data_IF_981376664209
#
_entry.id   IF_981376664209
#
_cell.length_a   1.000
_cell.length_b   1.000
_cell.length_c   1.000
_cell.angle_alpha   90.00
_cell.angle_beta   90.00
_cell.angle_gamma   90.00
#
_symmetry.space_group_name_H-M   'P 1'
#
loop_
_entity.id
_entity.type
_entity.pdbx_description
1 polymer ?
#
# COMPACT_ATOMS: atom_id res chain seq x y z
N UNK A 1 4.83 -28.57 -2.85
CA UNK A 1 4.76 -27.37 -2.47
C UNK A 1 3.20 -26.91 -2.72
N UNK A 2 2.79 -26.45 -1.23
CA UNK A 2 1.26 -25.56 -1.12
C UNK A 2 1.66 -24.04 -1.82
N UNK A 3 1.69 -24.39 -2.89
CA UNK A 3 1.05 -22.60 -3.41
C UNK A 3 0.16 -22.27 -2.25
N UNK A 4 0.25 -21.32 -1.46
CA UNK A 4 -0.38 -20.65 -0.79
C UNK A 4 -1.26 -20.04 -1.50
N UNK A 5 -2.93 -20.35 -2.07
CA UNK A 5 -3.53 -19.75 -2.56
C UNK A 5 -3.67 -18.07 -2.22
N UNK A 6 -3.56 -17.41 -2.95
CA UNK A 6 -3.84 -15.89 -2.56
C UNK A 6 -5.34 -15.46 -1.64
N UNK A 7 -4.78 -15.16 -0.63
CA UNK A 7 -6.56 -14.91 0.59
C UNK A 7 -6.34 -13.19 0.66
N UNK A 8 -7.20 -12.64 -0.56
CA UNK A 8 -6.86 -11.04 -0.55
C UNK A 8 -7.37 -10.60 0.50
N UNK A 9 -8.48 -10.61 1.31
CA UNK A 9 -8.96 -10.49 2.78
C UNK A 9 -7.40 -10.32 3.72
N UNK A 10 -7.17 -11.33 3.63
CA UNK A 10 -5.82 -11.74 5.00
C UNK A 10 -4.78 -10.15 4.38
N UNK A 11 -4.43 -10.96 2.96
CA UNK A 11 -2.93 -9.49 2.75
C UNK A 11 -3.45 -8.40 2.65
N UNK A 12 -4.73 -7.59 2.58
CA UNK A 12 -4.92 -6.60 2.80
C UNK A 12 -5.04 -5.97 4.19
N UNK A 13 -5.46 -7.22 5.11
CA UNK A 13 -5.75 -6.86 6.53
C UNK A 13 -4.10 -6.80 6.97
N UNK A 14 -3.37 -7.36 6.81
CA UNK A 14 -2.07 -7.53 6.72
C UNK A 14 -1.36 -5.95 6.20
N UNK A 15 -1.56 -5.93 4.87
CA UNK A 15 -0.99 -4.38 4.55
C UNK A 15 -1.47 -3.24 5.51
N UNK A 16 -3.13 -2.81 5.65
CA UNK A 16 -3.34 -2.01 6.53
C UNK A 16 -2.87 -2.01 8.05
N UNK A 17 -2.77 -3.20 8.58
CA UNK A 17 -2.20 -3.58 9.73
C UNK A 17 -0.61 -2.63 9.89
N UNK A 18 0.13 -3.28 8.61
CA UNK A 18 1.37 -2.59 8.62
C UNK A 18 1.25 -0.74 8.49
N UNK A 19 0.85 -0.17 7.50
CA UNK A 19 0.35 1.38 7.45
C UNK A 19 0.00 0.99 8.35
N UNK A 20 -0.38 1.42 9.52
CA UNK A 20 -1.11 1.49 10.85
C UNK A 20 0.00 1.96 11.62
N UNK A 21 1.08 0.45 12.00
CA UNK A 21 2.04 0.52 12.27
C UNK A 21 3.49 1.52 11.73
N UNK A 22 3.25 1.87 10.46
CA UNK A 22 3.91 3.06 10.02
C UNK A 22 3.72 4.61 10.72
N UNK A 23 2.33 4.82 10.65
CA UNK A 23 1.42 5.86 11.02
C UNK A 23 2.02 6.30 12.82
N UNK A 24 1.72 5.02 13.71
CA UNK A 24 2.17 5.71 15.06
C UNK A 24 3.83 5.77 14.76
N UNK A 25 4.76 4.79 14.23
CA UNK A 25 6.16 4.95 14.49
C UNK A 25 6.62 6.39 13.88
N UNK A 26 5.58 7.02 13.09
CA UNK A 26 5.72 8.26 12.47
C UNK A 26 5.30 9.64 13.32
N UNK A 27 4.35 9.19 14.06
CA UNK A 27 3.72 10.04 15.45
C UNK A 27 5.17 10.23 16.60
N UNK A 28 5.53 8.51 16.78
CA UNK A 28 5.91 8.59 17.94
C UNK A 28 7.66 9.42 17.65
N UNK A 29 8.02 9.02 16.45
CA UNK A 29 9.29 9.56 16.21
C UNK A 29 9.14 11.37 16.26
N UNK A 30 8.29 12.50 15.80
CA UNK A 30 7.83 13.27 15.67
C UNK A 30 8.07 13.86 17.15
N UNK A 31 7.60 13.15 18.22
CA UNK A 31 7.38 13.60 19.42
C UNK A 31 8.74 13.05 20.42
N UNK A 32 9.71 12.23 19.84
CA UNK A 32 11.10 11.63 20.44
C UNK A 32 11.89 12.13 19.08
N UNK A 33 12.54 13.46 19.03
CA UNK A 33 13.55 13.76 17.75
C UNK A 33 14.71 12.82 17.84
N UNK A 34 14.87 12.17 19.04
CA UNK A 34 16.28 11.52 19.88
C UNK A 34 16.46 10.07 18.94
N UNK A 35 15.26 9.68 18.23
CA UNK A 35 15.28 8.38 17.88
C UNK A 35 14.42 8.37 16.35
N UNK A 36 15.31 9.46 15.49
CA UNK A 36 14.15 9.62 13.93
C UNK A 36 14.07 8.20 13.35
N UNK A 37 13.32 8.51 12.18
CA UNK A 37 13.40 7.05 11.29
C UNK A 37 13.97 7.59 10.11
N UNK A 38 15.02 6.52 9.98
CA UNK A 38 16.13 7.21 8.51
C UNK A 38 16.29 6.30 7.80
N UNK A 39 15.09 6.20 7.00
CA UNK A 39 14.68 5.39 5.92
C UNK A 39 15.85 6.23 4.67
N UNK A 40 16.25 5.24 3.40
CA UNK A 40 17.15 5.56 2.88
C UNK A 40 16.66 6.46 1.74
N UNK A 41 17.05 6.88 1.20
CA UNK A 41 16.32 7.69 -0.67
C UNK A 41 15.77 6.96 -1.54
N UNK A 42 16.97 6.32 -2.26
CA UNK A 42 16.96 5.69 -3.02
C UNK A 42 17.15 4.16 -2.75
N UNK A 43 16.66 3.30 -2.16
CA UNK A 43 16.54 2.15 -2.03
C UNK A 43 17.30 1.72 -3.77
N UNK A 44 18.58 0.64 -3.62
CA UNK A 44 18.76 0.34 -4.83
C UNK A 44 18.71 -1.63 -5.04
N UNK A 45 19.04 -1.94 -4.07
CA UNK A 45 18.79 -3.27 -3.99
C UNK A 45 16.90 -3.38 -2.78
N UNK A 46 16.47 -5.30 -3.10
CA UNK A 46 15.57 -5.46 -1.88
C UNK A 46 16.06 -5.59 -0.61
N UNK A 47 17.56 -5.62 0.06
CA UNK A 47 17.62 -5.43 1.51
C UNK A 47 17.38 -3.71 1.93
N UNK A 48 17.48 -3.55 0.88
CA UNK A 48 17.62 -1.61 0.99
C UNK A 48 16.70 -1.47 1.08
N UNK A 49 15.56 -2.18 0.83
CA UNK A 49 14.27 -1.63 0.77
C UNK A 49 13.42 -2.15 2.22
N UNK A 50 13.97 -3.44 2.47
CA UNK A 50 13.81 -4.10 3.64
C UNK A 50 14.40 -3.44 4.68
N UNK A 51 15.39 -2.76 4.71
CA UNK A 51 16.16 -1.82 5.35
C UNK A 51 15.46 -1.12 5.97
N UNK A 52 14.98 0.09 4.76
CA UNK A 52 13.58 1.67 4.63
C UNK A 52 12.42 0.95 5.95
N UNK A 53 12.07 -0.21 5.50
CA UNK A 53 10.84 -0.56 6.16
C UNK A 53 11.04 -1.04 7.93
N UNK A 54 12.01 -1.86 8.07
CA UNK A 54 12.92 -1.84 9.32
C UNK A 54 12.97 -1.00 10.15
N UNK A 55 13.26 0.31 9.49
CA UNK A 55 13.85 1.70 10.45
C UNK A 55 12.29 2.35 10.90
N UNK A 56 11.51 1.94 10.68
CA UNK A 56 10.23 2.01 11.41
C UNK A 56 9.78 1.30 12.75
N UNK A 57 10.42 0.26 12.93
CA UNK A 57 10.36 -0.16 13.93
C UNK A 57 10.91 0.20 15.16
N UNK A 58 10.56 -0.16 16.22
CA UNK A 58 10.90 0.37 17.99
C UNK A 58 12.41 -0.38 17.73
N UNK A 59 12.51 -1.52 17.56
CA UNK A 59 14.24 -2.31 17.67
C UNK A 59 15.48 -1.37 16.83
N UNK A 60 14.69 -1.31 15.84
CA UNK A 60 15.52 -0.22 15.07
C UNK A 60 16.01 1.30 15.61
N UNK A 61 15.07 1.53 16.02
CA UNK A 61 14.95 3.42 16.52
C UNK A 61 15.79 3.27 17.47
N UNK A 62 15.47 2.47 18.87
CA UNK A 62 16.39 2.33 19.97
C UNK A 62 17.78 1.91 19.86
N UNK A 63 18.24 0.94 18.49
CA UNK A 63 19.67 0.60 18.70
C UNK A 63 20.47 1.36 18.28
N UNK A 64 21.70 1.20 18.99
CA UNK A 64 22.73 2.45 18.61
C UNK A 64 23.06 2.46 17.43
N UNK A 65 23.35 3.56 16.58
CA UNK A 65 23.59 3.86 15.27
C UNK A 65 24.91 2.89 15.14
N UNK A 66 24.77 1.74 14.12
CA UNK A 66 25.61 0.98 13.63
C UNK A 66 26.94 1.44 12.50
N UNK A 67 28.10 1.13 13.28
CA UNK A 67 29.07 2.35 13.11
C UNK A 67 29.26 1.97 11.64
N UNK A 68 29.02 0.65 10.94
CA UNK A 68 29.14 0.10 9.49
C UNK A 68 27.63 0.52 8.79
N UNK A 69 27.02 0.71 8.72
CA UNK A 69 26.13 1.01 8.07
C UNK A 69 25.43 2.59 8.00
N UNK A 70 26.08 3.82 8.44
CA UNK A 70 25.75 4.76 8.36
C UNK A 70 25.30 5.30 6.98
N UNK A 71 24.49 5.34 6.12
CA UNK A 71 24.42 5.93 5.12
C UNK A 71 24.66 7.61 4.79
N UNK A 72 25.53 7.68 3.81
CA UNK A 72 26.23 9.28 4.21
C UNK A 72 24.95 10.37 3.64
N UNK A 73 25.22 10.91 4.93
CA UNK A 73 24.33 12.16 5.32
C UNK A 73 23.38 12.21 4.13
N UNK A 74 24.16 12.51 2.65
CA UNK A 74 23.30 13.14 1.84
C UNK A 74 22.54 12.34 1.42
N UNK A 75 21.87 10.79 1.40
CA UNK A 75 21.40 10.20 1.43
C UNK A 75 19.88 9.97 1.96
N UNK A 76 19.68 10.56 2.98
CA UNK A 76 18.20 10.34 3.80
C UNK A 76 17.53 11.70 3.32
N UNK A 77 16.63 11.66 3.11
CA UNK A 77 14.94 12.95 2.73
C UNK A 77 14.41 13.11 4.41
N UNK A 78 13.94 14.21 4.68
CA UNK A 78 12.50 13.95 5.38
C UNK A 78 11.63 12.69 4.86
N UNK A 79 11.24 12.38 5.27
CA UNK A 79 10.15 11.04 5.01
C UNK A 79 8.88 11.63 4.65
N UNK A 80 8.53 11.53 3.59
CA UNK A 80 7.08 12.44 3.44
C UNK A 80 5.75 12.51 4.08
N UNK A 81 5.31 13.45 4.66
CA UNK A 81 4.21 13.10 5.64
C UNK A 81 3.37 12.22 5.45
N UNK A 82 2.67 11.53 6.39
CA UNK A 82 1.47 10.18 6.20
C UNK A 82 0.69 10.52 5.04
N UNK A 83 -0.35 10.12 4.53
CA UNK A 83 -1.46 10.38 3.55
C UNK A 83 -2.04 10.32 3.99
N UNK A 84 -3.59 11.22 3.69
CA UNK A 84 -4.69 10.73 3.96
C UNK A 84 -5.34 9.56 3.52
N UNK A 85 -5.24 8.28 4.44
CA UNK A 85 -5.58 6.85 4.15
C UNK A 85 -6.98 7.01 4.40
N UNK A 86 -8.28 6.14 4.05
CA UNK A 86 -9.16 6.19 4.58
C UNK A 86 -9.32 5.04 5.69
N UNK A 87 -9.74 5.84 6.92
CA UNK A 87 -9.96 4.51 7.66
C UNK A 87 -10.95 3.51 7.68
N UNK A 88 -10.07 2.27 8.33
CA UNK A 88 -10.32 1.06 8.68
C UNK A 88 -10.95 0.98 9.97
N UNK A 89 -11.90 0.54 10.19
CA UNK A 89 -12.72 0.13 10.97
C UNK A 89 -13.00 -0.76 11.42
N UNK A 90 -11.79 -1.95 10.63
CA UNK A 90 -12.05 -3.61 11.58
C UNK A 90 -12.82 -4.27 9.95
N UNK A 91 -13.41 -5.65 10.66
CA UNK A 91 -13.86 -6.59 9.47
C UNK A 91 -15.53 -7.04 10.22
N UNK A 92 -16.00 -7.60 9.19
CA UNK A 92 -17.25 -7.98 9.60
C UNK A 92 -17.39 -8.91 8.82
N UNK A 93 -18.34 -9.97 9.46
CA UNK A 93 -19.19 -10.92 8.20
C UNK A 93 -20.48 -10.37 7.54
N UNK A 94 -20.66 -10.57 6.37
CA UNK A 94 -21.68 -10.22 6.01
C UNK A 94 -22.72 -11.18 4.94
N UNK A 95 -24.02 -11.29 5.26
CA UNK A 95 -25.17 -12.77 4.75
C UNK A 95 -24.77 -12.35 2.98
N UNK A 96 -24.24 -13.49 2.17
CA UNK A 96 -24.78 -13.91 1.07
C UNK A 96 -25.48 -13.42 -0.06
N UNK A 97 -26.82 -13.09 0.28
CA UNK A 97 -27.78 -12.87 -0.04
C UNK A 97 -27.87 -10.95 -0.06
N UNK A 98 -27.32 -11.11 0.98
CA UNK A 98 -27.18 -8.65 1.43
C UNK A 98 -25.97 -8.77 0.31
N UNK A 99 -25.00 -9.41 -0.59
CA UNK A 99 -24.07 -8.74 -1.02
C UNK A 99 -24.59 -8.85 -2.62
N UNK A 100 -23.71 -7.43 -3.09
CA UNK A 100 -24.24 -7.29 -4.76
C UNK A 100 -24.16 -8.68 -5.41
N UNK A 101 -24.84 -8.59 -6.30
CA UNK A 101 -23.81 -9.45 -7.73
C UNK A 101 -23.27 -8.75 -8.11
N UNK A 102 -22.38 -9.15 -8.83
CA UNK A 102 -20.81 -8.64 -9.30
C UNK A 102 -21.20 -9.59 -10.17
N UNK A 103 -20.53 -8.65 -11.38
CA UNK A 103 -20.28 -9.24 -13.13
C UNK A 103 -19.36 -8.36 -13.60
N UNK A 104 -18.16 -9.45 -13.88
CA UNK A 104 -18.24 -10.95 -14.54
C UNK A 104 -17.94 -11.40 -12.23
N UNK A 105 -18.62 -12.64 -11.71
CA UNK A 105 -18.35 -13.25 -10.88
C UNK A 105 -16.71 -13.13 -10.54
N UNK A 106 -16.47 -12.51 -9.34
CA UNK A 106 -14.98 -12.33 -8.78
C UNK A 106 -14.03 -13.65 -8.34
N UNK A 107 -14.82 -14.81 -8.62
CA UNK A 107 -14.12 -15.88 -9.04
C UNK A 107 -15.03 -17.07 -8.79
N UNK A 108 -14.80 -18.07 -9.77
CA UNK A 108 -15.94 -19.50 -9.75
C UNK A 108 -15.63 -20.34 -8.54
N UNK A 109 -14.51 -20.11 -8.06
CA UNK A 109 -14.01 -20.97 -6.91
C UNK A 109 -14.72 -20.35 -5.27
N UNK A 110 -15.79 -19.91 -5.74
CA UNK A 110 -16.73 -19.64 -4.32
C UNK A 110 -17.57 -20.86 -3.94
N UNK A 111 -17.29 -21.31 -2.60
CA UNK A 111 -17.95 -22.39 -1.66
C UNK A 111 -18.95 -21.91 -1.82
N UNK A 112 -20.23 -22.68 -2.79
CA UNK A 112 -21.23 -22.16 -2.61
C UNK A 112 -22.03 -22.70 -1.43
N UNK A 113 -21.87 -23.46 -0.35
CA UNK A 113 -22.06 -23.77 0.85
C UNK A 113 -21.96 -23.02 1.89
N UNK A 114 -21.44 -21.93 1.36
CA UNK A 114 -20.77 -20.79 2.72
C UNK A 114 -21.80 -19.78 2.40
N UNK A 115 -23.06 -19.45 3.18
CA UNK A 115 -24.18 -18.46 3.25
C UNK A 115 -23.54 -16.88 3.69
N UNK A 116 -21.86 -16.91 3.87
CA UNK A 116 -21.53 -15.69 4.39
C UNK A 116 -20.24 -15.54 3.77
N UNK A 117 -20.00 -14.39 4.35
CA UNK A 117 -18.51 -13.66 3.39
C UNK A 117 -17.50 -12.81 4.41
N UNK A 118 -16.39 -12.66 4.35
CA UNK A 118 -15.29 -11.47 5.49
C UNK A 118 -15.47 -9.94 4.47
N UNK A 119 -15.88 -8.98 5.08
CA UNK A 119 -15.72 -8.14 4.37
C UNK A 119 -14.88 -7.04 5.30
N UNK A 120 -13.82 -6.35 4.73
CA UNK A 120 -13.40 -4.97 5.62
C UNK A 120 -14.14 -4.00 5.14
N UNK A 121 -14.37 -3.12 6.70
CA UNK A 121 -15.12 -2.00 6.96
C UNK A 121 -14.46 -0.79 6.56
N UNK A 122 -14.37 0.39 5.32
CA UNK A 122 -13.43 1.36 5.80
C UNK A 122 -14.69 2.72 5.68
N UNK A 123 -13.55 3.59 5.86
CA UNK A 123 -14.19 4.93 5.77
C UNK A 123 -14.79 5.28 3.98
N UNK A 124 -16.30 5.16 3.61
CA UNK A 124 -16.66 5.75 2.64
C UNK A 124 -16.31 6.96 1.88
N UNK A 125 -15.01 6.84 1.20
CA UNK A 125 -14.60 7.69 0.19
C UNK A 125 -15.53 8.46 -0.87
N UNK A 126 -16.22 9.46 -0.49
CA UNK A 126 -17.57 9.64 -2.20
C UNK A 126 -16.39 9.69 -3.50
N UNK A 127 -17.33 8.98 -4.60
CA UNK A 127 -16.42 9.74 -6.03
C UNK A 127 -15.89 10.67 -6.09
N UNK A 128 -15.15 11.28 -6.48
CA UNK A 128 -14.78 12.77 -6.58
C UNK A 128 -13.68 12.78 -7.57
N UNK A 129 -13.45 13.80 -8.52
CA UNK A 129 -11.77 13.87 -9.43
C UNK A 129 -10.63 13.97 -8.82
N UNK A 130 -9.51 13.11 -9.52
CA UNK A 130 -8.55 12.76 -8.66
C UNK A 130 -7.46 14.53 -8.53
N UNK A 131 -7.09 14.32 -7.12
CA UNK A 131 -6.37 15.51 -7.24
C UNK A 131 -4.83 14.89 -6.79
N UNK A 132 -4.44 15.64 -8.09
CA UNK A 132 -2.94 15.08 -8.19
C UNK A 132 -1.66 15.51 -6.83
N UNK A 133 -2.31 16.64 -5.68
CA UNK A 133 -1.26 16.47 -4.37
C UNK A 133 -1.51 15.29 -3.96
N UNK A 134 -3.01 15.30 -3.47
CA UNK A 134 -3.18 14.13 -2.61
C UNK A 134 -2.45 12.95 -2.82
N UNK A 135 -2.84 12.69 -4.41
CA UNK A 135 -2.19 11.20 -5.47
C UNK A 135 -0.70 11.43 -5.24
N UNK A 136 0.01 12.55 -5.23
CA UNK A 136 1.62 12.43 -5.08
C UNK A 136 1.93 11.92 -3.76
N UNK A 137 1.29 12.61 -2.86
CA UNK A 137 1.88 12.32 -1.52
C UNK A 137 1.31 10.71 -1.35
N UNK A 138 0.45 10.04 -2.25
CA UNK A 138 0.35 8.61 -1.59
C UNK A 138 1.76 7.97 -2.37
N UNK A 139 1.91 8.57 -3.96
CA UNK A 139 2.51 7.77 -4.64
C UNK A 139 4.39 7.51 -3.76
N UNK A 140 4.66 9.40 -3.25
CA UNK A 140 5.74 9.57 -2.20
C UNK A 140 5.72 8.77 -1.47
N UNK A 141 5.13 9.08 -0.70
CA UNK A 141 4.85 7.77 0.77
C UNK A 141 5.16 6.67 0.41
N UNK A 142 4.23 6.09 -0.23
CA UNK A 142 4.34 4.64 -0.78
C UNK A 142 5.98 3.96 -1.48
N UNK A 143 6.48 5.02 -1.69
CA UNK A 143 8.28 5.00 -2.63
C UNK A 143 9.04 5.10 -1.41
N UNK A 144 8.90 5.86 -0.29
CA UNK A 144 9.61 5.84 0.75
C UNK A 144 9.29 4.39 1.53
N UNK A 145 8.23 4.44 2.12
CA UNK A 145 8.16 3.07 2.61
C UNK A 145 8.68 1.66 2.29
N UNK A 146 8.94 1.79 0.53
CA UNK A 146 9.41 0.93 -0.37
C UNK A 146 8.35 -0.38 -0.26
N UNK A 147 6.96 0.14 -0.60
CA UNK A 147 5.88 -0.78 -1.30
C UNK A 147 5.72 -0.93 -3.09
N UNK A 148 5.23 -1.56 -3.35
CA UNK A 148 5.50 -1.97 -4.49
C UNK A 148 4.10 -1.87 -5.01
N UNK A 149 3.98 -0.73 -6.20
CA UNK A 149 2.46 -0.75 -6.63
C UNK A 149 2.18 -1.38 -7.68
N UNK A 150 0.51 -1.88 -7.76
CA UNK A 150 0.15 -2.50 -8.83
C UNK A 150 -0.29 -1.55 -10.26
N UNK A 151 -0.36 -1.60 -11.04
CA UNK A 151 -1.01 -0.56 -12.00
C UNK A 151 -1.91 -0.06 -11.32
N UNK A 152 -1.89 0.79 -12.37
CA UNK A 152 -3.23 2.12 -12.14
C UNK A 152 -4.56 1.42 -12.76
N UNK A 153 -5.46 1.33 -11.25
CA UNK A 153 -6.38 1.11 -11.60
C UNK A 153 -7.72 2.39 -11.35
N UNK A 154 -8.36 3.05 -12.17
CA UNK A 154 -9.43 3.80 -12.42
C UNK A 154 -10.33 3.49 -10.96
N UNK A 155 -10.72 2.60 -10.52
CA UNK A 155 -11.86 2.64 -9.54
C UNK A 155 -11.44 2.13 -8.15
N UNK A 156 -10.13 2.30 -7.96
CA UNK A 156 -9.32 2.38 -6.75
C UNK A 156 -8.50 3.40 -6.54
N UNK A 157 -8.90 4.40 -6.69
CA UNK A 157 -8.51 5.75 -6.67
C UNK A 157 -10.13 7.07 -6.92
N UNK A 158 -9.69 7.21 -5.66
CA UNK A 158 -11.07 8.51 -5.36
C UNK A 158 -10.79 9.79 -4.78
N UNK A 159 -10.40 11.06 -5.23
CA UNK A 159 -10.26 12.20 -4.75
C UNK A 159 -8.52 12.22 -4.42
N UNK A 160 -7.80 11.45 -5.30
CA UNK A 160 -6.44 11.32 -5.00
C UNK A 160 -5.82 10.02 -4.40
N UNK A 161 -7.07 9.43 -3.57
CA UNK A 161 -6.65 8.70 -2.41
C UNK A 161 -6.52 7.07 -2.60
N UNK A 162 -5.75 6.63 -2.44
CA UNK A 162 -6.19 4.78 -3.00
C UNK A 162 -7.03 4.48 -1.82
N UNK A 163 -8.56 3.81 -2.00
CA UNK A 163 -9.45 3.21 -1.42
C UNK A 163 -8.90 1.69 -1.67
N UNK A 164 -8.49 1.23 -2.78
CA UNK A 164 -8.15 -0.34 -2.13
C UNK A 164 -6.71 -0.78 -1.77
N UNK A 165 -6.25 -1.49 -0.99
CA UNK A 165 -4.94 -1.46 -0.37
C UNK A 165 -4.25 -2.82 -1.07
N UNK A 166 -5.01 -3.67 -1.64
CA UNK A 166 -4.37 -4.61 -2.25
C UNK A 166 -3.64 -4.59 -3.33
N UNK A 167 -3.77 -3.16 -4.17
CA UNK A 167 -2.97 -2.53 -5.09
C UNK A 167 -1.28 -1.87 -4.49
N UNK A 168 -1.19 -2.20 -2.98
CA UNK A 168 -0.04 -2.02 -2.63
C UNK A 168 0.88 -3.24 -2.04
N UNK A 169 1.95 -3.62 -2.31
CA UNK A 169 2.53 -4.81 -1.64
C UNK A 169 3.75 -4.44 -0.98
N UNK A 170 4.03 -4.88 0.35
CA UNK A 170 5.04 -4.36 1.33
C UNK A 170 5.85 -5.68 0.84
N UNK A 171 7.46 -5.09 1.37
CA UNK A 171 8.91 -6.31 0.66
C UNK A 171 8.10 -7.63 1.84
N UNK A 172 7.45 -7.61 2.13
CA UNK A 172 7.41 -9.01 3.06
C UNK A 172 5.63 -9.84 2.13
N UNK A 173 5.38 -9.16 1.33
CA UNK A 173 3.98 -10.30 1.27
C UNK A 173 4.71 -10.60 -0.36
N UNK A 174 3.64 -11.83 -1.16
CA UNK A 174 3.76 -12.50 -2.09
C UNK A 174 3.22 -11.22 -3.04
N UNK A 175 4.23 -11.70 -4.16
CA UNK A 175 3.77 -10.73 -5.17
C UNK A 175 4.76 -9.25 -4.99
N UNK A 176 5.31 -9.19 -4.07
CA UNK A 176 6.26 -7.64 -4.04
C UNK A 176 7.40 -8.07 -5.45
N UNK A 177 7.74 -7.30 -6.00
CA UNK A 177 8.71 -7.25 -6.59
C UNK A 177 9.90 -5.63 -6.31
N UNK A 178 11.38 -5.63 -6.28
CA UNK A 178 12.15 -4.56 -6.33
C UNK A 178 11.84 -3.91 -7.40
N UNK A 179 11.44 -4.31 -8.39
CA UNK A 179 11.22 -3.44 -10.01
C UNK A 179 10.07 -2.91 -10.02
N UNK A 180 9.13 -3.56 -9.40
CA UNK A 180 7.81 -2.23 -9.07
C UNK A 180 8.10 -1.37 -8.10
N UNK A 181 9.35 -0.94 -7.15
CA UNK A 181 9.66 0.18 -6.28
C UNK A 181 10.12 1.13 -7.25
N UNK A 182 9.33 1.79 -7.57
CA UNK A 182 9.91 3.08 -8.47
C UNK A 182 8.89 4.40 -8.09
N UNK A 183 9.59 5.35 -8.11
CA UNK A 183 9.44 7.22 -8.25
C UNK A 183 7.95 6.93 -9.00
N UNK A 184 6.84 7.75 -8.91
CA UNK A 184 5.78 7.74 -9.87
C UNK A 184 5.16 9.30 -9.76
N UNK A 185 4.85 10.02 -10.89
CA UNK A 185 4.65 10.97 -11.07
C UNK A 185 2.96 11.14 -11.58
N UNK A 186 2.22 11.56 -10.67
CA UNK A 186 0.87 11.25 -10.14
C UNK A 186 -0.24 11.90 -11.46
N UNK A 187 0.30 13.33 -12.35
CA UNK A 187 0.05 13.51 -13.86
C UNK A 187 0.02 12.08 -14.45
N UNK A 188 1.14 11.93 -14.50
CA UNK A 188 0.74 10.41 -15.45
C UNK A 188 0.70 9.82 -15.13
N UNK A 189 0.63 9.05 -13.73
CA UNK A 189 -0.04 7.73 -13.05
C UNK A 189 -1.47 7.63 -13.46
N UNK A 190 -2.12 8.99 -13.22
CA UNK A 190 -3.54 9.15 -13.24
C UNK A 190 -3.92 8.77 -14.50
N UNK A 191 -3.44 9.32 -15.55
CA UNK A 191 -3.86 9.22 -17.00
C UNK A 191 -2.98 8.23 -17.74
N UNK A 192 -2.22 7.59 -17.26
CA UNK A 192 -1.40 6.06 -17.77
C UNK A 192 -2.70 5.20 -17.90
N UNK A 193 -2.56 5.14 -19.49
CA UNK A 193 -3.68 4.11 -20.33
C UNK A 193 -3.29 2.59 -20.49
N UNK A 194 -2.13 2.09 -19.44
CA UNK A 194 -1.62 0.93 -19.58
C UNK A 194 -2.11 -0.22 -18.59
N UNK A 195 -3.79 0.10 -18.44
CA UNK A 195 -4.46 -1.23 -17.78
C UNK A 195 -4.45 -1.85 -18.91
N UNK A 196 -3.76 -2.89 -18.71
CA UNK A 196 -3.96 -4.23 -18.99
C UNK A 196 -5.07 -4.70 -18.29
N UNK A 197 -6.39 -5.27 -18.38
CA UNK A 197 -6.76 -6.20 -17.71
C UNK A 197 -6.58 -7.65 -17.77
N UNK A 198 -6.31 -8.71 -17.39
CA UNK A 198 -5.78 -10.50 -17.47
C UNK A 198 -7.06 -10.91 -19.06
N UNK A 199 -7.42 -9.86 -19.55
CA UNK A 199 -8.27 -10.02 -20.46
C UNK A 199 -7.37 -8.95 -22.15
N UNK A 200 -6.56 -8.56 -21.62
CA UNK A 200 -6.14 -7.70 -22.79
C UNK A 200 -7.13 -6.23 -22.92
N UNK A 201 -7.91 -5.86 -22.49
CA UNK A 201 -8.23 -5.08 -22.85
C UNK A 201 -8.18 -3.42 -22.42
N UNK A 202 -8.12 -2.57 -23.33
CA UNK A 202 -7.81 -1.13 -22.80
C UNK A 202 -8.63 -0.33 -22.42
N UNK A 203 -8.86 0.12 -21.52
CA UNK A 203 -9.92 0.86 -21.08
C UNK A 203 -9.11 2.70 -20.70
N UNK A 204 -9.25 3.39 -22.19
CA UNK A 204 -10.05 4.75 -22.05
C UNK A 204 -10.78 5.32 -21.76
N UNK A 205 -10.23 6.14 -20.22
CA UNK A 205 -11.25 6.66 -19.86
C UNK A 205 -10.90 8.28 -20.27
N UNK A 206 -11.91 8.83 -20.72
CA UNK A 206 -11.93 10.14 -21.20
C UNK A 206 -12.37 10.94 -19.63
#
# INVERSE_FOLDING_TARGET
GYTQDEWPLEDECRTVALLEKIKRAMADAGAHPDRPIGPMRKPKTAGDVVANLRSFSDEARRSPPSTDSTPPPDDSIPLPPFPPLPACYGWTAVPRDETPYLNPPVSDLVDWEVDWHWAIVYELVPGAPQDIQVGQAHLDFFYAVGFAMEAYKPDNWRGGRLVDFNDVCSPFTIGWTRTAVVPRDAQTWFWTLDFRNDRGIRHTIV
#
